data_IF_732872945177
#
_entry.id   IF_732872945177
#
_cell.length_a   1.000
_cell.length_b   1.000
_cell.length_c   1.000
_cell.angle_alpha   90.00
_cell.angle_beta   90.00
_cell.angle_gamma   90.00
#
_symmetry.space_group_name_H-M   'P 1'
#
loop_
_entity.id
_entity.type
_entity.pdbx_description
1 polymer ?
#
# COMPACT_ATOMS: atom_id res chain seq x y z
N UNK A 1 13.81 13.42 -22.18
CA UNK A 1 12.81 12.58 -21.86
C UNK A 1 11.92 12.75 -20.46
N UNK A 2 11.30 11.96 -20.28
CA UNK A 2 9.77 11.71 -19.36
C UNK A 2 9.65 12.82 -18.42
N UNK A 3 8.61 13.77 -18.43
CA UNK A 3 7.49 14.10 -17.55
C UNK A 3 6.62 13.41 -17.20
N UNK A 4 6.61 12.32 -17.06
CA UNK A 4 5.88 10.89 -16.43
C UNK A 4 6.03 10.78 -14.77
N UNK A 5 6.82 11.53 -14.35
CA UNK A 5 7.14 11.15 -12.99
C UNK A 5 6.13 11.91 -12.06
N UNK A 6 5.40 13.18 -11.99
CA UNK A 6 4.75 13.95 -11.51
C UNK A 6 3.80 13.11 -10.89
N UNK A 7 2.49 12.73 -11.74
CA UNK A 7 1.83 12.20 -10.96
C UNK A 7 2.02 10.89 -10.04
N UNK A 8 2.72 10.05 -10.25
CA UNK A 8 3.14 8.70 -9.89
C UNK A 8 3.99 9.28 -8.56
N UNK A 9 4.67 10.28 -8.79
CA UNK A 9 5.14 11.35 -7.44
C UNK A 9 3.79 11.67 -6.59
N UNK A 10 3.14 12.50 -7.19
CA UNK A 10 2.13 12.94 -6.21
C UNK A 10 1.32 11.96 -5.46
N UNK A 11 1.29 10.46 -6.02
CA UNK A 11 0.93 9.72 -5.94
C UNK A 11 1.10 9.42 -4.65
N UNK A 12 2.73 8.48 -4.57
CA UNK A 12 3.28 8.05 -3.90
C UNK A 12 3.42 8.83 -2.29
N UNK A 13 3.69 10.64 -2.78
CA UNK A 13 3.31 11.59 -1.32
C UNK A 13 2.11 11.39 -1.20
N UNK A 14 0.92 11.65 -1.57
CA UNK A 14 -0.25 11.50 -0.73
C UNK A 14 -0.31 9.88 -0.15
N UNK A 15 0.36 8.51 -0.29
CA UNK A 15 0.12 7.64 0.27
C UNK A 15 1.06 7.68 1.36
N UNK A 16 2.41 8.20 1.33
CA UNK A 16 3.14 8.02 2.73
C UNK A 16 2.39 9.16 3.61
N UNK A 17 1.94 10.32 3.06
CA UNK A 17 1.13 11.49 4.24
C UNK A 17 -0.16 11.10 4.36
N UNK A 18 -0.74 10.21 4.09
CA UNK A 18 -1.55 9.71 4.28
C UNK A 18 -1.87 8.53 5.55
N UNK A 19 -0.70 7.62 5.53
CA UNK A 19 -0.31 6.83 7.07
C UNK A 19 0.01 7.49 7.88
N UNK A 20 0.92 8.68 7.27
CA UNK A 20 1.45 9.66 8.98
C UNK A 20 0.51 10.14 9.21
N UNK A 21 -0.52 11.06 8.46
CA UNK A 21 -1.57 11.59 9.40
C UNK A 21 -2.64 10.64 10.04
N UNK A 22 -2.81 9.06 9.54
CA UNK A 22 -3.31 8.78 10.26
C UNK A 22 -2.70 8.20 11.70
N UNK A 23 -1.57 7.79 11.83
CA UNK A 23 -0.97 7.37 13.19
C UNK A 23 0.25 8.41 13.92
N UNK A 24 -0.62 9.48 13.13
CA UNK A 24 -0.01 11.11 14.34
C UNK A 24 1.84 10.84 13.92
N UNK A 25 2.69 10.58 13.37
CA UNK A 25 3.30 10.06 13.39
C UNK A 25 4.36 10.48 12.20
N UNK A 26 5.82 10.80 12.51
CA UNK A 26 6.74 11.25 11.77
C UNK A 26 7.23 10.28 10.45
N UNK A 27 7.66 10.79 9.74
CA UNK A 27 8.10 9.38 8.61
C UNK A 27 9.67 9.45 9.48
N UNK A 28 10.34 9.60 10.27
CA UNK A 28 11.77 9.61 10.62
C UNK A 28 11.40 8.09 11.70
N UNK A 29 10.34 8.41 12.25
CA UNK A 29 9.99 7.12 13.04
C UNK A 29 9.29 6.53 12.08
N UNK A 30 8.74 6.52 12.18
CA UNK A 30 8.03 5.43 10.88
C UNK A 30 9.35 4.52 10.14
N UNK A 31 10.06 5.21 9.49
CA UNK A 31 11.47 4.04 9.43
C UNK A 31 12.28 3.53 10.43
N UNK A 32 11.62 3.72 11.73
CA UNK A 32 12.63 2.65 12.32
C UNK A 32 11.73 1.62 13.08
N UNK A 33 10.63 1.30 12.28
CA UNK A 33 9.52 -0.09 12.35
C UNK A 33 10.67 -1.08 11.54
N UNK A 34 9.73 -2.14 11.97
CA UNK A 34 10.31 -3.01 11.33
C UNK A 34 9.65 -2.96 9.71
N UNK A 35 9.88 -3.46 9.03
CA UNK A 35 9.68 -3.53 7.24
C UNK A 35 8.36 -4.23 6.82
N UNK A 36 7.90 -5.04 7.64
CA UNK A 36 6.58 -6.30 7.67
C UNK A 36 5.89 -5.59 8.45
N UNK A 37 6.51 -4.42 9.53
CA UNK A 37 5.20 -3.71 10.34
C UNK A 37 4.76 -2.42 9.67
N UNK A 38 5.83 -1.69 8.72
CA UNK A 38 5.55 -0.56 7.93
C UNK A 38 4.59 -1.02 6.88
N UNK A 39 4.84 -2.27 6.54
CA UNK A 39 4.00 -2.35 4.91
C UNK A 39 2.41 -3.21 5.50
N UNK A 40 2.38 -3.72 6.90
CA UNK A 40 1.13 -3.98 7.61
C UNK A 40 0.06 -2.89 7.90
N UNK A 41 0.57 -1.90 8.45
CA UNK A 41 0.20 -0.59 8.83
C UNK A 41 -0.11 0.27 7.97
N UNK A 42 0.61 0.77 6.83
CA UNK A 42 0.17 0.64 5.43
C UNK A 42 -0.73 0.17 4.93
N UNK A 43 -0.90 -0.62 4.81
CA UNK A 43 -1.83 -1.53 3.78
C UNK A 43 -3.13 -1.37 5.31
N UNK A 44 -3.06 -0.79 6.03
CA UNK A 44 -4.85 -0.89 7.04
C UNK A 44 -5.43 0.62 6.52
N UNK A 45 -4.56 1.39 6.39
CA UNK A 45 -5.20 3.20 6.10
C UNK A 45 -5.32 3.35 4.98
N UNK A 46 -4.81 2.75 3.59
CA UNK A 46 -4.75 2.62 1.95
C UNK A 46 -5.15 1.66 1.54
N UNK A 47 -5.74 1.31 1.02
CA UNK A 47 -5.98 -0.16 0.36
C UNK A 47 -5.51 0.64 -1.43
N UNK A 48 -4.11 -0.40 -1.60
CA UNK A 48 -2.92 0.18 -2.68
C UNK A 48 -2.37 -1.14 -3.00
N UNK A 49 -1.77 -0.82 -3.93
CA UNK A 49 -1.30 -1.81 -4.78
C UNK A 49 0.32 -2.28 -4.00
N UNK A 50 0.79 -3.43 -3.86
CA UNK A 50 2.18 -3.78 -3.38
C UNK A 50 3.36 -2.39 -3.78
N UNK A 51 3.17 -2.35 -5.15
CA UNK A 51 4.17 -1.29 -5.84
C UNK A 51 4.11 0.21 -5.04
N UNK A 52 3.21 0.31 -4.92
CA UNK A 52 2.42 1.65 -4.46
C UNK A 52 3.37 1.66 -2.67
N UNK A 53 2.62 1.15 -2.28
CA UNK A 53 3.40 0.96 -0.73
C UNK A 53 4.91 0.81 -0.46
N UNK A 54 5.47 -0.11 -1.35
CA UNK A 54 6.73 -0.46 -0.88
C UNK A 54 7.72 0.59 -1.68
N UNK A 55 7.65 0.99 -2.84
CA UNK A 55 7.81 2.94 -3.25
C UNK A 55 7.83 3.76 -2.24
N UNK A 56 6.38 4.10 -1.53
CA UNK A 56 6.36 5.14 -0.84
C UNK A 56 7.00 5.04 0.91
N UNK A 57 7.59 3.77 1.30
CA UNK A 57 8.39 3.78 2.82
C UNK A 57 9.50 3.03 2.39
N UNK A 58 9.82 2.74 1.01
CA UNK A 58 11.50 2.19 0.25
C UNK A 58 11.40 1.20 1.30
N UNK A 59 10.65 0.06 0.86
CA UNK A 59 10.73 -0.99 1.84
C UNK A 59 11.64 -2.44 0.03
N UNK A 60 11.58 -2.97 0.76
CA UNK A 60 12.23 -4.47 -0.08
C UNK A 60 11.11 -4.75 -0.68
N UNK A 61 11.28 -4.98 -2.02
CA UNK A 61 9.67 -5.20 -2.63
C UNK A 61 9.95 -6.54 -2.69
N UNK A 62 10.70 -7.57 -2.66
CA UNK A 62 10.97 -8.86 -2.66
C UNK A 62 10.75 -9.61 -1.44
N UNK A 63 11.10 -9.62 -0.06
CA UNK A 63 10.19 -9.17 1.19
C UNK A 63 9.24 -9.23 1.32
N UNK A 64 8.53 -7.93 1.09
CA UNK A 64 7.55 -7.66 0.83
C UNK A 64 6.49 -8.46 0.00
N UNK A 65 7.23 -8.84 -0.88
CA UNK A 65 6.19 -10.23 -1.53
C UNK A 65 5.96 -11.25 -1.08
N UNK A 66 6.90 -11.82 -0.23
CA UNK A 66 7.32 -13.37 0.66
C UNK A 66 6.27 -12.75 1.79
N UNK A 67 6.19 -11.63 2.49
CA UNK A 67 5.76 -10.99 3.75
C UNK A 67 3.73 -11.26 3.02
N UNK A 68 3.42 -10.82 2.14
CA UNK A 68 2.33 -10.54 1.26
C UNK A 68 1.66 -12.40 1.20
N UNK A 69 2.43 -13.15 0.74
CA UNK A 69 1.91 -14.45 0.69
C UNK A 69 1.76 -14.73 1.83
N UNK A 70 2.40 -14.22 3.08
CA UNK A 70 2.34 -15.35 4.30
C UNK A 70 0.76 -14.64 4.87
N UNK A 71 0.34 -13.13 4.95
CA UNK A 71 -0.70 -12.44 5.33
C UNK A 71 -1.67 -13.35 4.47
N UNK A 72 -1.98 -13.60 3.25
CA UNK A 72 -2.55 -13.80 2.34
C UNK A 72 -2.91 -15.48 2.82
N UNK A 73 -2.38 -16.17 3.18
CA UNK A 73 -2.30 -17.33 4.12
C UNK A 73 -3.36 -17.78 5.38
N UNK A 74 -2.70 -16.21 6.18
CA UNK A 74 -3.27 -16.22 7.20
C UNK A 74 -4.82 -15.74 7.36
N UNK A 75 -5.05 -15.27 6.15
CA UNK A 75 -6.26 -14.55 6.17
C UNK A 75 -6.64 -12.74 6.13
N UNK A 76 -5.69 -12.96 6.87
CA UNK A 76 -5.13 -11.19 7.02
C UNK A 76 -5.14 -9.92 6.02
N UNK A 77 -4.90 -10.70 5.04
CA UNK A 77 -5.35 -9.45 3.71
C UNK A 77 -6.41 -10.00 3.09
N UNK A 78 -6.97 -9.29 2.03
CA UNK A 78 -7.46 -9.17 1.44
C UNK A 78 -7.33 -8.33 -0.10
N UNK A 79 -7.53 -8.65 -1.13
CA UNK A 79 -7.77 -8.33 -2.58
C UNK A 79 -8.98 -7.88 -3.20
N UNK A 80 -9.28 -6.32 -3.57
CA UNK A 80 -10.19 -6.23 -4.61
C UNK A 80 -10.77 -6.88 -5.36
N UNK A 81 -11.64 -7.43 -5.65
CA UNK A 81 -12.59 -7.65 -6.57
C UNK A 81 -12.45 -7.75 -8.03
N UNK A 82 -12.03 -6.40 -8.31
CA UNK A 82 -11.82 -5.88 -9.57
C UNK A 82 -9.99 -5.20 -9.90
N UNK A 83 -9.23 -5.64 -10.81
CA UNK A 83 -8.19 -4.89 -10.75
C UNK A 83 -7.94 -3.23 -11.21
N UNK A 84 -7.53 -2.68 -10.64
CA UNK A 84 -7.39 -1.16 -10.93
C UNK A 84 -6.26 -1.13 -11.78
N UNK A 85 -6.38 0.56 -12.65
CA UNK A 85 -4.55 0.86 -12.94
C UNK A 85 -3.87 1.36 -11.79
N UNK A 86 -2.97 0.80 -11.62
CA UNK A 86 -1.32 1.36 -10.68
C UNK A 86 -0.96 2.65 -11.51
N UNK A 87 -1.52 3.68 -10.77
CA UNK A 87 -0.73 5.11 -10.83
C UNK A 87 0.23 4.92 -11.60
N UNK A 88 1.23 4.01 -10.34
CA UNK A 88 2.77 3.94 -10.72
C UNK A 88 3.57 3.18 -11.73
N UNK A 89 2.87 2.04 -11.84
CA UNK A 89 3.30 1.14 -12.70
C UNK A 89 2.41 1.07 -14.35
N UNK A 90 1.18 1.79 -14.29
CA UNK A 90 0.34 1.98 -15.64
C UNK A 90 0.03 0.12 -16.05
N UNK A 91 0.12 -1.01 -14.74
CA UNK A 91 -0.33 -2.00 -15.45
C UNK A 91 -2.03 -1.90 -14.34
N UNK A 92 -2.35 -3.41 -14.47
CA UNK A 92 -3.51 -3.66 -13.82
C UNK A 92 -2.93 -4.73 -12.58
N UNK A 93 -3.86 -3.95 -11.14
CA UNK A 93 -3.64 -4.84 -10.42
C UNK A 93 -4.83 -4.71 -9.62
N UNK A 94 -4.63 -5.98 -8.50
CA UNK A 94 -5.53 -5.77 -7.37
C UNK A 94 -5.29 -5.18 -6.00
N UNK A 95 -5.87 -4.20 -5.49
CA UNK A 95 -5.38 -2.79 -4.67
C UNK A 95 -5.70 -3.96 -3.33
N UNK A 96 -4.83 -4.18 -2.17
CA UNK A 96 -4.09 -4.80 -0.76
C UNK A 96 -4.63 -3.88 -0.24
N UNK A 97 -5.47 -4.43 0.72
CA UNK A 97 -5.94 -4.14 2.38
C UNK A 97 -5.88 -5.36 3.41
N UNK A 98 -5.01 -4.49 4.56
CA UNK A 98 -4.93 -5.58 5.78
C UNK A 98 -6.20 -4.96 6.55
N UNK A 99 -7.02 -4.04 6.41
CA UNK A 99 -8.20 -4.08 6.97
C UNK A 99 -9.47 -4.06 5.89
N UNK A 100 -10.06 -4.85 5.99
CA UNK A 100 -11.39 -5.98 5.73
C UNK A 100 -12.50 -4.89 5.36
N UNK A 101 -12.77 -4.31 6.36
CA UNK A 101 -13.58 -3.05 6.10
C UNK A 101 -13.87 -1.99 4.94
N UNK A 102 -12.08 -2.01 4.58
CA UNK A 102 -12.54 -0.75 3.00
C UNK A 102 -12.50 -1.36 1.91
N UNK A 103 -12.94 -2.37 2.00
CA UNK A 103 -13.66 -2.95 0.84
C UNK A 103 -14.90 -3.47 1.08
N UNK A 104 -15.50 -4.14 2.32
CA UNK A 104 -16.82 -3.89 2.27
C UNK A 104 -17.59 -2.61 2.07
N UNK A 105 -17.28 -1.48 2.65
CA UNK A 105 -17.71 -0.39 2.43
C UNK A 105 -18.12 0.57 0.75
N UNK A 106 -17.52 -0.97 0.09
CA UNK A 106 -17.49 -0.22 -1.30
C UNK A 106 -18.19 -1.20 -2.10
N UNK A 107 -18.87 -2.32 -1.63
CA UNK A 107 -19.62 -3.39 -1.91
C UNK A 107 -21.41 -2.47 -1.49
N UNK A 108 -21.32 -1.66 -2.63
CA UNK A 108 -23.09 -1.34 -2.46
C UNK A 108 -23.56 -2.57 -2.85
N UNK A 109 -24.52 -3.11 -2.10
CA UNK A 109 -25.69 -3.91 -2.15
C UNK A 109 -27.11 -3.41 -3.55
#
# INVERSE_FOLDING_TARGET
>A
MKNRNTQAQQHIDFVRTSVLKFYISDYSFFKTLPETTIFYKALKVNPETKKAICTAFELNIEAMCRYKRQLEKQGLLEQSDKKVYCKFTGHRAHLLTTNTFLFKANKKE
#
